data_IF_659057690763
#
_entry.id   IF_659057690763
#
_cell.length_a   1.000
_cell.length_b   1.000
_cell.length_c   1.000
_cell.angle_alpha   90.00
_cell.angle_beta   90.00
_cell.angle_gamma   90.00
#
_symmetry.space_group_name_H-M   'P 1'
#
loop_
_entity.id
_entity.type
_entity.pdbx_description
1 polymer ?
#
# COMPACT_ATOMS: atom_id res chain seq x y z
N UNK A 1 16.64 3.42 -2.60
CA UNK A 1 15.39 2.61 -2.71
C UNK A 1 15.35 1.89 -1.50
N UNK A 2 14.47 2.80 -1.18
CA UNK A 2 14.17 1.31 0.13
C UNK A 2 12.48 0.43 -0.52
N UNK A 3 12.08 -0.37 0.44
CA UNK A 3 11.03 -1.41 0.14
C UNK A 3 9.81 -0.34 0.60
N UNK A 4 9.92 0.56 1.36
CA UNK A 4 8.55 1.68 1.42
C UNK A 4 8.49 2.32 0.31
N UNK A 5 9.76 2.64 -0.37
CA UNK A 5 9.73 3.79 -1.48
C UNK A 5 8.72 2.89 -2.41
N UNK A 6 9.52 1.84 -3.25
CA UNK A 6 8.74 0.79 -3.45
C UNK A 6 7.47 0.76 -3.72
N UNK A 7 7.17 0.47 -3.08
CA UNK A 7 5.73 0.45 -2.56
C UNK A 7 4.45 0.99 -3.27
N UNK A 8 5.09 2.41 -2.38
CA UNK A 8 4.25 3.83 -2.64
C UNK A 8 4.51 3.97 -4.39
N UNK A 9 5.83 3.91 -5.09
CA UNK A 9 5.70 4.27 -6.37
C UNK A 9 4.69 2.92 -7.13
N UNK A 10 4.97 1.73 -6.90
CA UNK A 10 3.84 0.76 -7.69
C UNK A 10 2.55 1.23 -7.20
N UNK A 11 2.19 1.48 -6.06
CA UNK A 11 0.60 1.91 -6.03
C UNK A 11 0.02 3.50 -6.74
N UNK A 12 1.50 3.92 -6.84
CA UNK A 12 1.09 5.64 -7.93
C UNK A 12 0.94 5.14 -9.40
N UNK A 13 1.82 4.30 -9.73
CA UNK A 13 1.82 3.97 -11.12
C UNK A 13 0.71 3.20 -11.67
N UNK A 14 -0.13 1.98 -10.28
CA UNK A 14 -1.30 1.63 -10.79
C UNK A 14 -1.99 2.44 -10.86
N UNK A 15 -2.14 2.97 -9.82
CA UNK A 15 -3.67 4.06 -9.78
C UNK A 15 -3.86 5.10 -10.93
N UNK A 16 -2.66 5.42 -11.30
CA UNK A 16 -2.62 6.27 -12.44
C UNK A 16 -3.06 5.78 -13.94
N UNK A 17 -2.05 4.84 -13.88
CA UNK A 17 -2.75 3.94 -15.13
C UNK A 17 -4.19 3.40 -15.40
N UNK A 18 -5.03 3.11 -14.22
CA UNK A 18 -6.21 2.61 -13.66
C UNK A 18 -7.09 4.36 -13.87
N UNK A 19 -6.64 5.18 -13.69
CA UNK A 19 -7.55 6.91 -13.86
C UNK A 19 -7.53 6.87 -15.77
N UNK A 20 -6.05 6.80 -16.17
CA UNK A 20 -5.90 6.96 -17.35
C UNK A 20 -7.22 5.95 -18.48
N UNK A 21 -7.49 4.25 -17.87
CA UNK A 21 -8.11 3.58 -18.85
C UNK A 21 -9.54 3.81 -18.18
N UNK A 22 -10.11 4.28 -17.08
CA UNK A 22 -11.44 4.82 -16.79
C UNK A 22 -12.22 5.80 -17.22
N UNK A 23 -11.42 6.66 -18.46
CA UNK A 23 -11.70 7.88 -18.42
C UNK A 23 -11.75 9.27 -17.54
N UNK A 24 -11.74 8.72 -16.22
CA UNK A 24 -11.65 9.36 -15.19
C UNK A 24 -10.58 10.72 -15.04
N UNK A 25 -9.51 10.74 -15.79
CA UNK A 25 -8.40 10.87 -16.29
C UNK A 25 -8.89 12.63 -17.29
N UNK A 26 -9.32 13.53 -16.81
CA UNK A 26 -9.47 15.03 -17.60
C UNK A 26 -8.33 14.98 -17.79
N UNK A 27 -7.86 15.58 -19.52
CA UNK A 27 -6.41 15.94 -19.81
C UNK A 27 -5.89 17.13 -18.77
N UNK A 28 -6.95 17.90 -17.74
CA UNK A 28 -6.75 18.61 -17.33
C UNK A 28 -6.09 18.09 -15.93
N UNK A 29 -6.39 17.12 -15.13
CA UNK A 29 -5.84 16.48 -13.77
C UNK A 29 -4.25 17.25 -13.70
N UNK A 30 -4.05 17.53 -12.44
CA UNK A 30 -3.03 17.98 -12.17
C UNK A 30 -2.40 17.33 -11.35
N UNK A 31 -1.33 17.16 -11.36
CA UNK A 31 0.02 16.07 -10.48
C UNK A 31 -1.07 15.94 -9.06
N UNK A 32 -1.58 17.03 -8.63
CA UNK A 32 -1.78 17.53 -7.19
C UNK A 32 -2.89 17.29 -6.59
N UNK A 33 -3.96 17.14 -7.96
CA UNK A 33 -4.92 16.35 -8.05
C UNK A 33 -5.01 14.50 -7.77
N UNK A 34 -4.07 14.13 -8.79
CA UNK A 34 -3.53 12.73 -8.48
C UNK A 34 -3.09 12.05 -7.62
N UNK A 35 -2.40 13.05 -6.79
CA UNK A 35 -1.52 12.72 -5.61
C UNK A 35 -2.63 12.15 -4.58
N UNK A 36 -3.82 13.21 -4.63
CA UNK A 36 -4.99 13.31 -3.40
C UNK A 36 -5.84 12.07 -4.09
N UNK A 37 -6.12 11.64 -4.85
CA UNK A 37 -6.38 10.62 -5.35
C UNK A 37 -6.10 9.12 -5.19
N UNK A 38 -4.16 8.98 -5.32
CA UNK A 38 -3.54 8.04 -4.74
C UNK A 38 -3.95 8.05 -3.60
N UNK A 39 -3.60 8.47 -2.78
CA UNK A 39 -3.39 8.76 -1.23
C UNK A 39 -4.78 8.79 -0.75
N UNK A 40 -5.96 8.75 -0.89
CA UNK A 40 -6.88 8.48 -0.79
C UNK A 40 -7.93 6.62 -1.72
N UNK A 41 -7.14 6.37 -2.44
CA UNK A 41 -7.41 4.79 -2.87
C UNK A 41 -7.67 4.03 -2.14
N UNK A 42 -8.30 3.18 -1.80
CA UNK A 42 -8.45 1.73 -0.79
C UNK A 42 -7.54 0.84 -0.80
N UNK A 43 -6.61 0.67 -1.85
CA UNK A 43 -5.44 0.05 -1.94
C UNK A 43 -3.92 0.82 -1.10
N UNK A 44 -4.20 1.83 -1.13
CA UNK A 44 -3.02 3.34 -0.34
C UNK A 44 -3.68 3.00 0.50
N UNK A 45 -4.44 3.41 0.94
CA UNK A 45 -5.34 3.77 2.91
C UNK A 45 -4.47 2.06 3.69
N UNK A 46 -5.05 0.66 2.71
CA UNK A 46 -5.43 -0.15 2.98
C UNK A 46 -3.44 -0.73 3.64
N UNK A 47 -2.53 -0.30 3.05
CA UNK A 47 -1.00 -0.34 2.85
C UNK A 47 -0.50 0.82 4.01
N UNK A 48 -0.96 2.22 3.90
CA UNK A 48 -0.89 2.56 5.00
C UNK A 48 -0.97 2.36 6.27
N UNK A 49 -2.36 1.67 6.26
CA UNK A 49 -2.53 1.34 8.06
C UNK A 49 -2.19 -0.09 7.91
N UNK A 50 -1.68 -1.01 6.98
CA UNK A 50 -0.47 -2.36 7.17
C UNK A 50 0.20 -2.23 7.83
N UNK A 51 1.50 -0.97 7.15
CA UNK A 51 2.71 -0.85 7.51
C UNK A 51 2.61 0.03 9.20
N UNK A 52 1.84 0.68 9.42
CA UNK A 52 1.23 1.49 10.45
C UNK A 52 1.43 0.16 11.76
N UNK A 53 -0.20 -0.46 11.47
CA UNK A 53 0.17 -1.79 12.94
C UNK A 53 2.04 -2.56 12.52
N UNK A 54 2.11 -3.15 11.54
CA UNK A 54 3.71 -3.90 11.49
C UNK A 54 4.59 -2.65 12.00
N UNK A 55 4.77 -1.31 12.17
CA UNK A 55 5.38 -0.43 12.72
C UNK A 55 5.51 -0.50 14.01
N UNK A 56 4.22 -0.33 14.19
CA UNK A 56 3.82 -0.05 15.76
C UNK A 56 4.01 -1.51 16.76
N UNK A 57 4.02 -2.33 16.26
CA UNK A 57 4.12 -3.70 17.34
C UNK A 57 5.70 -4.39 16.95
N UNK A 58 6.10 -3.58 15.86
CA UNK A 58 7.60 -3.86 15.58
C UNK A 58 8.58 -3.22 17.11
N UNK A 59 7.80 -1.87 17.30
CA UNK A 59 8.19 -0.84 17.96
C UNK A 59 8.06 -1.23 19.37
N UNK A 60 6.74 -2.22 19.76
CA UNK A 60 6.50 -2.59 20.95
C UNK A 60 7.10 -3.91 21.34
N UNK A 61 7.76 -4.22 20.37
CA UNK A 61 8.44 -6.00 20.85
C UNK A 61 10.09 -5.88 20.28
N UNK A 62 10.44 -5.89 21.71
CA UNK A 62 11.91 -5.57 21.81
C UNK A 62 12.99 -6.51 21.65
N UNK A 63 12.15 -7.87 20.76
CA UNK A 63 13.14 -9.10 20.10
C UNK A 63 11.85 -9.59 19.18
N UNK A 64 12.61 -10.13 18.00
CA UNK A 64 11.80 -11.00 17.19
C UNK A 64 11.42 -12.00 17.65
N UNK A 65 10.60 -12.24 18.49
CA UNK A 65 10.07 -13.76 18.78
C UNK A 65 10.05 -14.71 17.44
N UNK A 66 9.35 -15.93 17.33
CA UNK A 66 9.32 -16.91 16.79
C UNK A 66 7.29 -16.53 16.53
N UNK A 67 7.05 -16.59 17.56
CA UNK A 67 5.48 -15.87 17.46
C UNK A 67 5.47 -14.61 16.97
N UNK A 68 5.85 -13.09 17.13
CA UNK A 68 6.07 -12.10 16.51
C UNK A 68 6.08 -12.71 14.74
N UNK A 69 7.32 -13.38 14.33
CA UNK A 69 7.64 -13.32 12.70
C UNK A 69 6.35 -13.91 12.50
N UNK A 70 5.85 -15.28 12.83
CA UNK A 70 4.91 -15.83 12.63
C UNK A 70 3.36 -15.25 12.30
N UNK A 71 3.07 -13.89 13.26
CA UNK A 71 2.55 -13.60 13.33
C UNK A 71 2.47 -12.61 11.93
N UNK A 72 3.62 -11.46 11.87
CA UNK A 72 3.82 -10.96 10.88
C UNK A 72 3.99 -11.16 9.06
N UNK A 73 4.23 -12.85 9.14
CA UNK A 73 4.11 -13.57 7.63
C UNK A 73 2.63 -13.76 7.88
N UNK A 74 1.81 -13.86 8.75
CA UNK A 74 0.35 -14.39 8.27
C UNK A 74 -0.88 -13.29 8.53
N UNK A 75 -0.18 -11.95 8.92
CA UNK A 75 -0.64 -10.51 9.30
C UNK A 75 -1.55 -9.81 8.20
N UNK A 76 -0.47 -10.30 7.20
CA UNK A 76 -0.76 -9.72 5.71
C UNK A 76 -1.69 -10.70 4.77
N UNK A 77 -2.52 -11.70 5.58
CA UNK A 77 -3.82 -12.40 5.04
C UNK A 77 -4.63 -11.83 4.21
N UNK A 78 -4.78 -11.61 2.95
CA UNK A 78 -5.86 -10.93 2.13
C UNK A 78 -6.41 -12.25 1.00
N UNK A 79 -6.07 -12.83 1.89
CA UNK A 79 -6.78 -14.45 1.13
C UNK A 79 -6.00 -14.77 -0.10
N UNK A 80 -4.31 -14.48 0.01
CA UNK A 80 -3.28 -14.66 -0.67
C UNK A 80 -3.34 -13.77 -2.09
N UNK A 81 -3.78 -12.71 -2.12
CA UNK A 81 -3.62 -11.74 -2.97
C UNK A 81 -2.80 -10.60 -3.01
N UNK A 82 -2.06 -9.50 -3.74
CA UNK A 82 -1.08 -9.43 -3.67
C UNK A 82 -1.52 -7.28 -2.98
N UNK A 83 -0.92 -6.52 -2.96
CA UNK A 83 -1.31 -5.48 -2.53
C UNK A 83 -2.38 -4.66 -3.58
N UNK A 84 -2.54 -4.90 -4.45
CA UNK A 84 -3.10 -4.66 -5.73
C UNK A 84 -4.40 -5.44 -5.81
N UNK A 85 -4.34 -6.33 -4.93
CA UNK A 85 -5.54 -7.30 -5.24
C UNK A 85 -5.64 -8.54 -6.21
N UNK A 86 -4.31 -8.33 -7.15
CA UNK A 86 -4.17 -9.55 -7.91
C UNK A 86 -3.58 -10.94 -7.17
N UNK A 87 -3.78 -11.65 -8.02
CA UNK A 87 -3.61 -13.42 -7.68
C UNK A 87 -2.57 -14.62 -8.33
#
# INVERSE_FOLDING_TARGET
>A
MSVAEEIHETLFEYIDYLCQCEDEYSEDMSHEELVEIVSNHPFTVREMAKQSEDLQRLRETPTLTAEFLQWLRTSSENGGKSLLDLS
#
